data_IF_034176335070
#
_entry.id   IF_034176335070
#
_cell.length_a   1.000
_cell.length_b   1.000
_cell.length_c   1.000
_cell.angle_alpha   90.00
_cell.angle_beta   90.00
_cell.angle_gamma   90.00
#
_symmetry.space_group_name_H-M   'P 1'
#
loop_
_entity.id
_entity.type
_entity.pdbx_description
1 polymer ?
#
# COMPACT_ATOMS: atom_id res chain seq x y z
N UNK A 1 24.87 -12.66 -2.26
CA UNK A 1 24.17 -11.75 -1.38
C UNK A 1 23.95 -10.52 -2.26
N UNK A 2 24.18 -9.65 -2.99
CA UNK A 2 23.13 -8.57 -3.44
C UNK A 2 21.97 -8.88 -3.78
N UNK A 3 21.72 -9.62 -5.08
CA UNK A 3 20.36 -10.03 -5.33
C UNK A 3 19.70 -10.51 -4.68
N UNK A 4 20.06 -11.70 -3.72
CA UNK A 4 19.02 -12.54 -2.88
C UNK A 4 18.79 -11.09 -1.94
N UNK A 5 19.73 -10.60 -1.14
CA UNK A 5 19.29 -9.18 -0.24
C UNK A 5 17.67 -8.28 -0.76
N UNK A 6 18.25 -8.14 -2.53
CA UNK A 6 17.01 -7.19 -3.02
C UNK A 6 15.57 -8.07 -3.21
N UNK A 7 15.51 -9.79 -3.43
CA UNK A 7 14.38 -9.80 -3.37
C UNK A 7 13.72 -10.29 -2.01
N UNK A 8 14.67 -10.15 -0.94
CA UNK A 8 13.88 -10.63 0.50
C UNK A 8 12.95 -8.85 0.49
N UNK A 9 14.03 -7.82 0.28
CA UNK A 9 13.19 -6.64 0.35
C UNK A 9 12.05 -6.26 -0.77
N UNK A 10 12.03 -6.99 -1.75
CA UNK A 10 10.88 -6.71 -2.70
C UNK A 10 9.67 -7.50 -1.87
N UNK A 11 10.02 -8.77 -1.38
CA UNK A 11 9.33 -9.83 -0.77
C UNK A 11 7.80 -8.34 0.95
N UNK A 12 9.05 -7.84 1.34
CA UNK A 12 9.13 -7.77 2.17
C UNK A 12 7.66 -6.50 2.04
N UNK A 13 8.15 -5.19 0.92
CA UNK A 13 7.33 -4.29 0.11
C UNK A 13 6.03 -4.79 -0.07
N UNK A 14 6.17 -6.38 -1.11
CA UNK A 14 5.07 -6.50 -1.01
C UNK A 14 3.69 -7.39 0.07
N UNK A 15 4.74 -8.02 0.84
CA UNK A 15 3.74 -8.11 2.38
C UNK A 15 3.18 -6.82 2.77
N UNK A 16 3.90 -5.97 3.15
CA UNK A 16 3.11 -4.51 3.83
C UNK A 16 2.55 -4.09 2.87
N UNK A 17 2.68 -3.79 1.35
CA UNK A 17 1.27 -3.98 0.68
C UNK A 17 0.33 -4.17 0.91
N UNK A 18 0.27 -5.82 1.09
CA UNK A 18 -0.95 -6.42 1.03
C UNK A 18 -1.83 -6.13 2.53
N UNK A 19 -1.00 -5.93 3.62
CA UNK A 19 -1.52 -5.50 4.90
C UNK A 19 -2.28 -3.92 4.97
N UNK A 20 -1.81 -3.09 4.06
CA UNK A 20 -2.53 -2.05 3.39
C UNK A 20 -3.44 -1.93 3.14
N UNK A 21 -3.84 -3.61 2.02
CA UNK A 21 -4.92 -3.47 1.31
C UNK A 21 -5.79 -4.15 2.27
N UNK A 22 -5.59 -4.67 2.98
CA UNK A 22 -6.70 -5.51 3.79
C UNK A 22 -7.22 -3.94 5.14
N UNK A 23 -6.26 -3.33 5.39
CA UNK A 23 -6.51 -2.19 6.32
C UNK A 23 -7.49 -1.10 5.43
N UNK A 24 -7.16 -0.84 4.36
CA UNK A 24 -8.29 0.19 3.67
C UNK A 24 -9.36 -1.08 3.29
N UNK A 25 -9.73 -2.10 3.12
CA UNK A 25 -11.25 -2.27 3.06
C UNK A 25 -11.18 -2.32 4.62
N UNK A 26 -11.11 -3.02 5.21
CA UNK A 26 -11.53 -2.91 6.78
C UNK A 26 -11.91 -1.44 7.26
N UNK A 27 -11.55 -0.43 7.44
CA UNK A 27 -11.80 1.13 6.71
C UNK A 27 -13.00 0.99 5.94
N UNK A 28 -13.13 0.86 5.03
CA UNK A 28 -14.56 0.79 4.33
C UNK A 28 -15.36 0.24 4.95
N UNK A 29 -15.55 -0.64 5.42
CA UNK A 29 -16.83 -1.14 5.85
C UNK A 29 -16.99 -0.56 7.47
N UNK A 30 -16.13 0.27 8.04
CA UNK A 30 -15.86 0.60 9.20
C UNK A 30 -15.70 -0.26 10.41
N UNK A 31 -14.92 -1.32 10.20
CA UNK A 31 -14.69 -2.36 10.82
C UNK A 31 -13.10 -1.52 11.85
N UNK A 32 -12.56 -0.79 10.73
CA UNK A 32 -11.38 -0.45 12.12
C UNK A 32 -11.91 1.81 11.87
N UNK A 33 -12.38 1.63 13.17
CA UNK A 33 -13.11 3.16 13.29
C UNK A 33 -11.61 3.83 14.04
N UNK A 34 -10.86 4.53 13.61
CA UNK A 34 -9.71 5.28 14.12
C UNK A 34 -9.91 6.93 13.29
N UNK A 35 -9.41 7.75 14.48
CA UNK A 35 -9.42 8.93 13.87
C UNK A 35 -8.60 9.04 12.85
N UNK A 36 -7.37 8.63 13.06
CA UNK A 36 -5.86 8.74 12.35
C UNK A 36 -6.13 7.81 11.30
N UNK A 37 -6.70 6.95 11.12
CA UNK A 37 -7.16 6.07 9.93
C UNK A 37 -7.25 6.63 8.40
N UNK A 38 -7.93 7.88 8.40
CA UNK A 38 -7.65 8.65 6.84
C UNK A 38 -5.91 8.75 6.68
N UNK A 39 -5.17 9.23 7.57
CA UNK A 39 -3.96 9.89 7.66
C UNK A 39 -2.71 8.13 7.59
N UNK A 40 -3.09 7.44 8.26
CA UNK A 40 -2.75 6.16 8.14
C UNK A 40 -2.69 5.31 6.49
N UNK A 41 -3.90 5.48 5.88
CA UNK A 41 -4.35 4.77 4.73
C UNK A 41 -3.80 6.13 3.33
N UNK A 42 -3.18 7.30 3.86
CA UNK A 42 -3.19 8.09 2.67
C UNK A 42 -1.17 8.22 2.79
N UNK A 43 -1.02 7.77 4.41
CA UNK A 43 0.58 7.55 3.90
C UNK A 43 1.30 6.06 3.37
N UNK A 44 0.15 5.52 3.66
CA UNK A 44 0.13 4.10 3.18
C UNK A 44 0.42 3.77 1.65
N UNK A 45 -0.66 4.67 1.20
CA UNK A 45 -0.91 5.01 -0.33
C UNK A 45 0.28 5.56 -1.22
N UNK A 46 1.43 6.60 -0.57
CA UNK A 46 2.22 6.97 -0.93
C UNK A 46 3.41 6.36 -0.79
N UNK A 47 3.50 5.82 0.33
CA UNK A 47 4.98 4.63 0.65
C UNK A 47 4.48 3.25 -0.83
N UNK A 48 3.45 2.87 -0.87
CA UNK A 48 3.06 1.65 -1.93
C UNK A 48 3.28 2.36 -3.52
N UNK A 49 3.22 3.46 -3.59
CA UNK A 49 3.26 4.08 -4.61
C UNK A 49 4.91 4.45 -5.37
N UNK A 50 5.34 5.13 -4.14
CA UNK A 50 6.62 5.44 -4.07
C UNK A 50 7.81 3.95 -4.13
N UNK A 51 7.30 2.78 -3.36
CA UNK A 51 7.91 1.23 -3.65
C UNK A 51 7.13 0.89 -4.65
N UNK A 52 6.43 1.28 -5.50
CA UNK A 52 5.98 0.78 -6.89
C UNK A 52 7.23 1.44 -7.88
N UNK A 53 7.43 2.31 -7.82
CA UNK A 53 9.00 3.11 -9.00
C UNK A 53 10.26 2.29 -8.44
N UNK A 54 10.51 2.11 -7.34
CA UNK A 54 11.70 1.25 -7.06
C UNK A 54 11.69 -0.20 -7.70
N UNK A 55 10.32 -0.83 -7.41
CA UNK A 55 10.56 -2.11 -7.90
C UNK A 55 10.11 -2.44 -9.60
N UNK A 56 9.69 -1.21 -10.01
CA UNK A 56 9.13 -1.08 -11.35
C UNK A 56 10.35 -2.01 -12.34
N UNK A 57 11.87 -1.79 -12.28
CA UNK A 57 12.75 -1.63 -12.94
C UNK A 57 13.20 -3.09 -12.85
N UNK A 58 12.55 -4.01 -11.53
CA UNK A 58 12.95 -5.39 -10.97
C UNK A 58 11.82 -6.31 -11.69
N UNK A 59 10.57 -6.20 -11.01
CA UNK A 59 9.76 -6.93 -11.20
C UNK A 59 7.89 -6.17 -11.62
N UNK A 60 8.06 -6.42 -12.68
CA UNK A 60 6.83 -5.18 -13.25
C UNK A 60 5.38 -5.22 -12.86
N UNK A 61 4.96 -6.83 -12.71
CA UNK A 61 3.58 -7.28 -12.10
C UNK A 61 3.53 -6.40 -10.40
N UNK A 62 4.75 -6.86 -9.79
CA UNK A 62 4.40 -6.40 -8.25
C UNK A 62 4.52 -4.18 -7.82
N UNK A 63 5.37 -4.48 -9.26
CA UNK A 63 5.12 -2.87 -8.98
C UNK A 63 3.72 -2.34 -9.56
N UNK A 64 3.06 -2.78 -10.46
CA UNK A 64 1.22 -2.78 -11.09
C UNK A 64 0.72 -2.70 -9.66
N UNK A 65 0.69 -3.72 -8.82
CA UNK A 65 0.13 -4.67 -7.59
C UNK A 65 0.08 -3.62 -6.80
N UNK A 66 1.46 -2.46 -5.99
CA UNK A 66 1.99 -1.80 -5.48
C UNK A 66 1.05 -0.19 -5.82
N UNK A 67 1.30 0.16 -7.14
CA UNK A 67 0.74 1.01 -7.48
C UNK A 67 -1.12 1.00 -7.49
N UNK A 68 -1.90 -0.33 -7.87
CA UNK A 68 -3.01 -0.12 -7.42
C UNK A 68 -3.38 0.14 -6.19
N UNK A 69 -2.93 -0.91 -5.74
CA UNK A 69 -2.92 -0.85 -3.88
C UNK A 69 -3.38 0.32 -3.19
N UNK A 70 -1.95 1.17 -3.51
CA UNK A 70 -1.63 2.63 -3.41
C UNK A 70 -2.54 3.61 -3.57
N UNK A 71 -3.36 3.83 -5.21
CA UNK A 71 -4.25 4.22 -5.53
C UNK A 71 -5.68 4.19 -4.53
N UNK A 72 -6.07 2.71 -4.23
CA UNK A 72 -6.94 2.05 -3.23
C UNK A 72 -6.77 2.93 -2.08
N UNK A 73 -6.09 2.76 -1.19
CA UNK A 73 -5.59 3.10 -0.24
C UNK A 73 -5.55 4.99 -0.27
N UNK A 74 -5.08 5.03 -1.26
CA UNK A 74 -5.49 7.08 -0.98
C UNK A 74 -7.07 7.51 -1.68
N UNK A 75 -7.66 6.47 -1.98
CA UNK A 75 -9.08 6.32 -2.29
C UNK A 75 -9.58 6.50 -1.31
N UNK A 76 -9.84 5.26 -0.42
CA UNK A 76 -10.46 4.99 1.23
C UNK A 76 -9.98 6.36 1.86
N UNK A 77 -8.89 6.89 1.80
CA UNK A 77 -8.60 8.08 2.63
C UNK A 77 -9.52 9.06 2.51
N UNK A 78 -9.60 9.54 1.63
CA UNK A 78 -10.15 10.36 0.43
C UNK A 78 -11.89 10.20 0.95
N UNK A 79 -12.39 8.76 0.89
CA UNK A 79 -13.64 8.71 0.82
C UNK A 79 -14.24 8.52 2.58
N UNK A 80 -13.00 8.07 3.26
CA UNK A 80 -13.38 7.86 4.77
C UNK A 80 -13.45 9.60 5.43
N UNK A 81 -12.65 10.29 4.83
CA UNK A 81 -12.63 11.41 5.52
C UNK A 81 -14.14 12.77 4.97
N UNK A 82 -14.63 12.06 3.87
CA UNK A 82 -15.93 12.65 3.20
C UNK A 82 -16.90 12.05 4.07
N UNK A 83 -17.16 10.95 4.25
CA UNK A 83 -18.63 10.57 4.81
C UNK A 83 -18.27 9.53 6.05
#
# INVERSE_FOLDING_TARGET
>A
MKKEFMKKVITLIIIIGCIFLVLGLLGLFGIINMEAMPCVLLSAGLFNISNAYYVYGKNKKSAIFLTLSGLFSIFVSIFITLF
#
